data_IF_325599508018
#
_entry.id   IF_325599508018
#
_cell.length_a   1.000
_cell.length_b   1.000
_cell.length_c   1.000
_cell.angle_alpha   90.00
_cell.angle_beta   90.00
_cell.angle_gamma   90.00
#
_symmetry.space_group_name_H-M   'P 1'
#
loop_
_entity.id
_entity.type
_entity.pdbx_description
1 polymer ?
#
# COMPACT_ATOMS: atom_id res chain seq x y z
N UNK A 1 -16.73 -46.60 47.12
CA UNK A 1 -16.56 -46.59 46.29
C UNK A 1 -17.47 -46.86 45.06
N UNK A 2 -17.83 -46.07 44.19
CA UNK A 2 -19.35 -45.98 43.48
C UNK A 2 -19.01 -45.60 41.67
N UNK A 3 -18.99 -46.95 41.08
CA UNK A 3 -19.07 -47.31 39.80
C UNK A 3 -20.30 -46.42 39.00
N UNK A 4 -19.87 -45.30 38.48
CA UNK A 4 -20.85 -44.68 37.62
C UNK A 4 -20.75 -44.94 35.54
N UNK A 5 -21.47 -45.78 35.81
CA UNK A 5 -21.71 -47.12 34.41
C UNK A 5 -22.68 -45.35 33.64
N UNK A 6 -22.10 -45.23 32.21
CA UNK A 6 -22.25 -44.39 31.54
C UNK A 6 -22.82 -44.99 29.79
N UNK A 7 -24.01 -44.54 29.82
CA UNK A 7 -24.94 -44.83 28.26
C UNK A 7 -23.98 -44.37 27.01
N UNK A 8 -23.64 -45.44 26.04
CA UNK A 8 -23.34 -45.23 24.73
C UNK A 8 -24.61 -45.07 24.04
N UNK A 9 -24.13 -43.61 23.31
CA UNK A 9 -25.62 -42.72 22.90
C UNK A 9 -24.87 -42.73 21.40
N UNK A 10 -25.76 -43.20 20.57
CA UNK A 10 -25.93 -42.95 18.87
C UNK A 10 -24.69 -42.10 18.06
N UNK A 11 -25.02 -43.33 17.11
CA UNK A 11 -24.18 -42.69 15.90
C UNK A 11 -24.57 -41.16 15.14
N UNK A 12 -24.01 -40.47 14.99
CA UNK A 12 -24.39 -39.12 13.79
C UNK A 12 -23.84 -39.42 12.37
N UNK A 13 -25.03 -39.41 11.82
CA UNK A 13 -25.29 -39.36 10.62
C UNK A 13 -24.95 -38.43 9.71
N UNK A 14 -23.87 -38.59 8.66
CA UNK A 14 -23.10 -37.75 7.91
C UNK A 14 -23.68 -37.48 7.34
N UNK A 15 -23.82 -36.17 6.42
CA UNK A 15 -24.67 -35.69 5.00
C UNK A 15 -23.70 -36.03 4.13
N UNK A 16 -23.84 -36.44 3.16
CA UNK A 16 -23.33 -36.44 1.76
C UNK A 16 -23.93 -35.93 1.06
N UNK A 17 -22.78 -34.58 0.93
CA UNK A 17 -23.09 -33.52 -0.27
C UNK A 17 -22.67 -33.85 -1.35
N UNK A 18 -23.38 -34.18 -2.35
CA UNK A 18 -23.79 -34.70 -3.47
C UNK A 18 -22.74 -33.41 -4.71
N UNK A 19 -21.72 -32.67 -4.73
CA UNK A 19 -21.45 -31.69 -5.71
C UNK A 19 -21.21 -32.51 -6.72
N UNK A 20 -22.45 -32.46 -8.04
CA UNK A 20 -22.24 -32.72 -9.39
C UNK A 20 -21.30 -31.86 -10.18
N UNK A 21 -20.21 -31.24 -10.35
CA UNK A 21 -20.11 -30.11 -11.43
C UNK A 21 -20.42 -30.43 -12.23
N UNK A 22 -20.91 -29.13 -13.44
CA UNK A 22 -21.56 -29.22 -14.72
C UNK A 22 -20.14 -29.02 -15.81
N UNK A 23 -20.04 -29.82 -16.31
CA UNK A 23 -19.59 -29.75 -17.80
C UNK A 23 -19.99 -28.38 -18.28
N UNK A 24 -18.91 -27.53 -18.81
CA UNK A 24 -19.23 -27.05 -19.68
C UNK A 24 -18.38 -27.28 -20.56
N UNK A 25 -19.01 -27.96 -21.68
CA UNK A 25 -18.55 -28.49 -22.89
C UNK A 25 -18.58 -27.18 -23.89
N UNK A 26 -17.21 -27.07 -24.76
CA UNK A 26 -17.07 -25.41 -25.79
C UNK A 26 -16.42 -26.24 -26.13
N UNK A 27 -16.40 -27.06 -27.53
CA UNK A 27 -15.11 -27.17 -28.87
C UNK A 27 -15.72 -26.00 -29.81
N UNK A 28 -14.24 -25.98 -30.09
CA UNK A 28 -14.67 -25.18 -31.69
C UNK A 28 -13.84 -26.69 -32.40
N UNK A 29 -13.94 -26.98 -33.59
CA UNK A 29 -13.34 -27.67 -34.27
C UNK A 29 -12.82 -26.65 -35.15
N UNK A 30 -11.91 -27.25 -36.57
CA UNK A 30 -11.09 -26.53 -37.23
C UNK A 30 -9.96 -26.56 -37.04
N UNK A 31 -8.57 -26.82 -37.47
CA UNK A 31 -8.88 -27.72 -39.34
C UNK A 31 -7.22 -28.23 -39.12
N UNK A 32 -6.85 -29.23 -39.78
CA UNK A 32 -5.76 -29.92 -39.62
C UNK A 32 -4.82 -29.19 -41.00
N UNK A 33 -3.73 -29.03 -40.65
CA UNK A 33 -2.61 -28.30 -41.36
C UNK A 33 -1.48 -29.25 -41.71
N UNK A 34 -1.43 -30.34 -42.48
CA UNK A 34 -0.28 -30.83 -42.52
C UNK A 34 1.31 -30.29 -43.05
N UNK A 35 2.18 -30.71 -42.30
CA UNK A 35 3.72 -30.85 -42.78
C UNK A 35 4.46 -29.96 -44.02
N UNK A 36 5.58 -29.28 -43.95
CA UNK A 36 6.94 -30.10 -43.27
C UNK A 36 8.02 -29.19 -42.71
N UNK A 37 8.74 -30.27 -42.05
CA UNK A 37 10.35 -30.06 -41.79
C UNK A 37 11.03 -29.29 -42.39
N UNK A 38 11.91 -28.54 -42.12
CA UNK A 38 13.37 -28.02 -42.73
C UNK A 38 14.43 -28.14 -41.98
N UNK A 39 15.07 -28.56 -41.95
CA UNK A 39 16.36 -28.78 -40.93
C UNK A 39 17.58 -27.30 -41.78
N UNK A 40 17.86 -26.74 -41.44
CA UNK A 40 19.45 -25.97 -42.00
C UNK A 40 19.97 -25.07 -40.83
N UNK A 41 21.13 -25.42 -40.22
CA UNK A 41 22.49 -25.28 -40.26
C UNK A 41 22.12 -23.64 -40.21
N UNK A 42 24.09 -23.58 -38.94
CA UNK A 42 24.08 -22.66 -38.72
C UNK A 42 24.52 -21.50 -39.28
N UNK A 43 24.67 -20.30 -38.82
CA UNK A 43 25.00 -19.00 -39.35
C UNK A 43 25.18 -18.05 -38.34
N UNK A 44 26.57 -17.70 -37.80
CA UNK A 44 27.04 -17.04 -37.19
C UNK A 44 26.93 -15.55 -37.42
N UNK A 45 25.78 -14.63 -36.61
CA UNK A 45 25.14 -13.24 -37.03
C UNK A 45 26.17 -12.40 -35.93
N UNK A 46 26.98 -11.49 -36.47
CA UNK A 46 27.69 -10.25 -35.46
C UNK A 46 26.99 -9.62 -36.07
N UNK A 47 26.42 -8.86 -34.79
CA UNK A 47 25.13 -7.78 -35.05
C UNK A 47 26.16 -6.33 -34.28
N UNK A 48 26.43 -5.72 -35.69
CA UNK A 48 26.37 -4.65 -35.60
C UNK A 48 25.83 -3.62 -35.14
N UNK A 49 26.75 -2.77 -33.96
CA UNK A 49 26.47 -1.67 -33.06
C UNK A 49 25.89 -0.05 -33.98
N UNK A 50 24.98 0.34 -34.22
CA UNK A 50 24.46 0.89 -34.98
C UNK A 50 24.61 2.36 -33.83
N UNK A 51 24.92 3.71 -34.04
CA UNK A 51 25.19 4.47 -32.84
C UNK A 51 24.28 5.37 -33.59
N UNK A 52 22.78 5.41 -32.55
CA UNK A 52 21.72 6.61 -32.82
C UNK A 52 22.29 7.89 -32.66
N UNK A 53 22.29 8.57 -33.69
CA UNK A 53 22.57 9.95 -33.80
C UNK A 53 20.99 10.50 -33.60
N UNK A 54 21.31 11.26 -32.49
CA UNK A 54 19.99 12.21 -32.34
C UNK A 54 19.80 13.38 -33.11
N UNK A 55 18.63 13.93 -34.08
CA UNK A 55 19.30 15.11 -34.76
C UNK A 55 18.64 16.11 -33.67
N UNK A 56 19.62 17.02 -33.36
CA UNK A 56 19.54 18.63 -32.98
C UNK A 56 19.56 19.10 -33.73
N UNK A 57 18.05 19.77 -34.04
CA UNK A 57 17.38 20.87 -34.62
C UNK A 57 16.20 21.38 -33.65
N UNK A 58 16.36 22.78 -33.35
CA UNK A 58 15.17 23.69 -33.95
C UNK A 58 13.98 24.17 -32.97
N UNK A 59 13.76 24.95 -31.90
CA UNK A 59 12.50 25.79 -32.16
C UNK A 59 13.02 27.26 -31.64
N UNK A 60 14.00 27.90 -31.69
CA UNK A 60 13.35 29.44 -32.40
C UNK A 60 12.95 29.94 -31.25
N UNK A 61 13.84 31.52 -30.99
CA UNK A 61 13.90 32.44 -30.03
C UNK A 61 12.68 33.27 -30.79
N UNK A 62 11.89 33.90 -30.67
CA UNK A 62 11.07 34.86 -30.95
C UNK A 62 10.88 36.04 -29.87
N UNK A 63 11.92 37.15 -29.83
CA UNK A 63 11.95 38.30 -29.22
C UNK A 63 11.00 39.09 -29.52
N UNK A 64 9.98 39.59 -29.35
CA UNK A 64 8.64 40.61 -29.54
C UNK A 64 9.49 41.56 -28.65
N UNK A 65 9.85 42.64 -29.10
CA UNK A 65 9.64 44.34 -28.70
C UNK A 65 8.36 44.73 -28.67
N UNK A 66 7.77 44.93 -27.67
CA UNK A 66 6.73 46.08 -28.22
C UNK A 66 6.61 47.25 -27.06
N UNK A 67 7.38 48.04 -27.74
CA UNK A 67 7.22 49.80 -27.28
C UNK A 67 5.47 50.10 -27.36
N UNK A 68 4.82 50.40 -26.36
CA UNK A 68 3.96 51.38 -26.74
C UNK A 68 3.93 52.91 -25.18
N UNK A 69 4.60 53.06 -25.42
CA UNK A 69 4.21 54.44 -24.77
C UNK A 69 2.85 54.81 -24.66
N UNK A 70 2.19 55.47 -23.63
CA UNK A 70 0.92 55.80 -23.62
C UNK A 70 1.02 56.34 -22.02
N UNK A 71 1.11 58.09 -22.73
CA UNK A 71 1.18 59.02 -21.51
C UNK A 71 -0.26 59.20 -21.48
N UNK A 72 -0.90 58.92 -19.87
CA UNK A 72 -2.08 59.23 -18.92
C UNK A 72 -1.83 60.80 -18.16
N UNK A 73 -2.12 61.86 -18.47
CA UNK A 73 -2.77 63.08 -17.48
C UNK A 73 -3.31 62.56 -16.24
N UNK A 74 -2.78 63.19 -15.17
CA UNK A 74 -2.87 63.16 -13.91
C UNK A 74 -4.43 63.27 -13.40
N UNK A 75 -4.58 62.53 -12.58
CA UNK A 75 -6.18 62.52 -11.81
C UNK A 75 -5.99 62.10 -10.12
N UNK A 76 -6.16 63.16 -9.48
CA UNK A 76 -6.25 63.12 -7.65
C UNK A 76 -5.86 61.44 -7.12
N UNK A 77 -5.20 61.48 -6.44
CA UNK A 77 -4.87 60.74 -4.99
C UNK A 77 -6.22 60.65 -3.93
N UNK A 78 -7.22 59.66 -4.31
CA UNK A 78 -8.12 59.33 -3.11
C UNK A 78 -7.51 57.50 -3.12
N UNK A 79 -7.05 57.63 -2.62
CA UNK A 79 -6.85 55.90 -2.49
C UNK A 79 -8.07 55.63 -1.73
N UNK A 80 -8.83 54.78 -2.22
CA UNK A 80 -9.66 53.71 -0.78
C UNK A 80 -9.35 53.12 0.15
N UNK A 81 -9.45 53.64 1.43
CA UNK A 81 -8.80 52.59 2.64
C UNK A 81 -9.26 51.24 2.09
N UNK A 82 -9.55 50.57 1.60
CA UNK A 82 -9.75 48.71 1.70
C UNK A 82 -9.26 47.61 2.17
N UNK A 83 -9.47 48.93 3.81
CA UNK A 83 -8.68 47.85 5.08
C UNK A 83 -9.98 46.93 5.61
N UNK A 84 -9.61 45.75 5.44
CA UNK A 84 -9.91 44.76 6.51
C UNK A 84 -11.69 43.99 5.80
N UNK A 85 -11.06 43.05 4.94
CA UNK A 85 -12.50 41.64 5.29
C UNK A 85 -11.42 40.54 4.82
N UNK A 86 -10.05 40.78 4.93
CA UNK A 86 -8.88 39.39 4.35
C UNK A 86 -8.95 38.55 5.16
N UNK A 87 -8.45 39.61 6.47
CA UNK A 87 -8.31 38.95 7.76
C UNK A 87 -9.24 37.79 8.47
N UNK A 88 -10.80 38.04 8.67
CA UNK A 88 -11.83 37.11 8.93
C UNK A 88 -11.52 35.55 8.14
N UNK A 89 -11.36 36.15 6.56
CA UNK A 89 -11.38 34.39 5.89
C UNK A 89 -9.88 33.97 6.57
N UNK A 90 -8.96 34.26 6.36
CA UNK A 90 -7.71 33.97 6.88
C UNK A 90 -7.95 33.16 7.99
N UNK A 91 -8.77 33.88 8.64
CA UNK A 91 -8.70 32.67 10.37
C UNK A 91 -9.62 31.65 10.55
N UNK A 92 -10.50 31.90 9.41
CA UNK A 92 -11.63 30.77 9.58
C UNK A 92 -11.21 29.25 8.38
N UNK A 93 -9.91 30.05 7.82
CA UNK A 93 -9.20 28.78 6.42
C UNK A 93 -8.66 28.07 7.64
N UNK A 94 -7.81 29.16 8.66
CA UNK A 94 -6.63 28.16 9.53
C UNK A 94 -7.59 27.12 10.28
N UNK A 95 -8.69 27.43 11.61
CA UNK A 95 -9.36 26.75 12.06
C UNK A 95 -9.60 25.37 11.82
N UNK A 96 -10.41 25.68 10.32
CA UNK A 96 -10.67 24.77 9.28
C UNK A 96 -9.79 23.80 9.11
N UNK A 97 -8.40 24.22 8.91
CA UNK A 97 -7.14 23.53 8.56
C UNK A 97 -6.56 22.67 10.09
N UNK A 98 -6.76 23.56 11.57
CA UNK A 98 -6.67 23.00 12.79
C UNK A 98 -7.04 21.80 12.98
N UNK A 99 -8.80 21.96 12.98
CA UNK A 99 -9.91 20.52 13.06
C UNK A 99 -9.49 19.35 12.45
N UNK A 100 -9.47 19.67 11.05
CA UNK A 100 -8.40 18.26 9.92
C UNK A 100 -7.74 17.74 10.57
N UNK A 101 -6.07 18.80 10.79
CA UNK A 101 -5.44 18.15 11.51
C UNK A 101 -5.69 17.41 12.89
N UNK A 102 -6.29 17.79 13.50
CA UNK A 102 -6.61 16.95 14.77
C UNK A 102 -7.52 15.48 14.66
N UNK A 103 -8.36 16.10 13.53
CA UNK A 103 -9.55 14.63 13.24
C UNK A 103 -8.49 13.43 12.61
N UNK A 104 -7.26 14.25 11.72
CA UNK A 104 -6.43 12.99 11.50
C UNK A 104 -5.45 12.36 12.59
N UNK A 105 -5.25 13.07 13.57
CA UNK A 105 -4.22 12.74 14.30
C UNK A 105 -5.03 12.17 15.99
N UNK A 106 -6.40 12.48 16.21
CA UNK A 106 -6.92 11.74 16.88
C UNK A 106 -7.63 10.00 16.58
N UNK A 107 -7.28 9.85 15.67
CA UNK A 107 -7.52 8.36 14.68
C UNK A 107 -5.93 7.56 15.12
N UNK A 108 -5.51 6.78 16.21
CA UNK A 108 -4.64 6.12 16.74
C UNK A 108 -4.99 5.08 16.95
N UNK A 109 -6.32 4.24 16.39
CA UNK A 109 -6.86 2.89 16.05
C UNK A 109 -6.14 2.70 15.07
N UNK A 110 -6.06 1.42 14.50
CA UNK A 110 -5.72 0.34 13.58
C UNK A 110 -7.12 0.29 12.67
N UNK A 111 -8.01 -0.09 13.59
CA UNK A 111 -9.52 0.15 12.86
C UNK A 111 -10.03 1.24 12.07
N UNK A 112 -9.68 2.42 13.19
CA UNK A 112 -10.05 4.21 12.65
C UNK A 112 -9.72 4.36 11.19
N UNK A 113 -8.06 4.00 11.28
CA UNK A 113 -7.28 4.24 10.25
C UNK A 113 -7.99 3.83 8.85
N UNK A 114 -7.80 2.57 8.74
CA UNK A 114 -8.81 1.80 8.09
C UNK A 114 -10.13 1.88 7.59
N UNK A 115 -11.25 2.54 7.99
CA UNK A 115 -12.09 3.34 7.97
C UNK A 115 -11.79 4.82 7.47
N UNK A 116 -11.25 5.43 7.88
CA UNK A 116 -11.07 6.92 7.51
C UNK A 116 -10.00 6.71 6.26
N UNK A 117 -9.54 5.52 5.68
CA UNK A 117 -9.16 5.77 4.78
C UNK A 117 -10.39 5.34 3.31
N UNK A 118 -10.87 4.42 3.52
CA UNK A 118 -11.98 3.72 3.09
C UNK A 118 -12.89 4.69 2.81
N UNK A 119 -13.33 6.21 3.93
CA UNK A 119 -14.35 6.41 3.97
C UNK A 119 -13.67 7.83 2.77
N UNK A 120 -12.43 7.76 2.49
CA UNK A 120 -12.01 8.79 1.15
C UNK A 120 -11.28 10.11 1.69
N UNK A 121 -11.97 10.32 3.05
CA UNK A 121 -11.34 11.20 3.66
C UNK A 121 -9.56 11.77 3.38
N UNK A 122 -8.77 10.66 3.29
CA UNK A 122 -7.39 10.77 3.17
C UNK A 122 -7.37 11.39 1.38
N UNK A 123 -7.47 10.27 0.64
CA UNK A 123 -8.18 11.07 -0.41
C UNK A 123 -8.10 12.40 -0.84
N UNK A 124 -9.49 12.79 -0.08
CA UNK A 124 -9.80 13.95 -0.14
C UNK A 124 -8.60 15.37 0.28
N UNK A 125 -7.68 14.79 1.09
CA UNK A 125 -6.52 16.01 1.80
C UNK A 125 -5.74 15.14 0.79
N UNK A 126 -5.14 14.69 0.51
CA UNK A 126 -4.31 14.40 -0.95
C UNK A 126 -5.03 14.99 -2.34
N UNK A 127 -6.03 14.97 -2.48
CA UNK A 127 -6.26 16.37 -3.35
C UNK A 127 -6.69 17.42 -3.16
N UNK A 128 -6.80 18.42 -2.22
CA UNK A 128 -6.94 19.02 -1.76
C UNK A 128 -5.63 19.92 -1.61
N UNK A 129 -5.10 19.49 -0.74
CA UNK A 129 -3.12 20.13 -0.52
C UNK A 129 -2.38 19.10 -1.22
N UNK A 130 -2.09 18.09 -1.53
CA UNK A 130 -0.97 17.54 -2.36
C UNK A 130 -0.79 18.09 -3.87
N UNK A 131 0.20 17.36 -4.27
CA UNK A 131 0.24 17.74 -5.77
C UNK A 131 0.04 17.17 -6.53
N UNK A 132 -0.92 17.58 -7.79
CA UNK A 132 -1.94 17.36 -8.68
C UNK A 132 -1.02 15.88 -9.55
N UNK A 133 -1.73 14.72 -9.73
CA UNK A 133 -1.48 13.71 -10.39
C UNK A 133 -0.88 13.49 -11.90
N UNK A 134 0.40 13.17 -11.56
CA UNK A 134 1.23 13.03 -12.76
C UNK A 134 1.96 14.13 -13.34
N UNK A 135 2.00 15.23 -12.43
CA UNK A 135 2.58 16.52 -12.68
C UNK A 135 3.48 17.10 -11.22
N UNK A 136 4.78 17.29 -11.74
CA UNK A 136 5.62 18.11 -10.81
C UNK A 136 5.01 19.51 -10.25
N UNK A 137 3.97 19.19 -10.08
CA UNK A 137 2.94 20.45 -9.68
C UNK A 137 3.45 21.18 -8.51
N UNK A 138 3.20 22.26 -7.82
CA UNK A 138 3.51 22.72 -6.75
C UNK A 138 2.14 22.59 -5.82
N UNK A 139 2.55 21.47 -4.85
CA UNK A 139 1.76 21.56 -3.67
C UNK A 139 1.10 22.68 -3.65
N UNK A 140 0.08 22.39 -2.21
CA UNK A 140 0.05 23.46 -1.40
C UNK A 140 1.20 23.70 0.00
N UNK A 141 0.67 25.01 0.71
CA UNK A 141 1.74 24.83 1.30
C UNK A 141 1.79 24.51 2.52
N UNK A 142 0.43 23.88 3.06
CA UNK A 142 0.18 22.88 4.19
C UNK A 142 0.38 21.48 3.87
N UNK A 143 0.43 21.40 2.67
CA UNK A 143 0.95 20.12 2.00
C UNK A 143 2.33 19.52 3.11
N UNK A 144 3.30 19.98 3.74
CA UNK A 144 4.18 19.20 4.32
C UNK A 144 3.62 19.04 5.51
N UNK A 145 2.81 19.78 6.12
CA UNK A 145 2.15 19.26 7.80
C UNK A 145 1.56 17.52 7.35
N UNK A 146 0.54 17.55 6.09
CA UNK A 146 0.11 16.00 5.77
C UNK A 146 0.57 15.14 5.73
N UNK A 147 1.45 15.33 4.41
CA UNK A 147 2.20 14.54 3.86
C UNK A 147 2.72 13.07 4.56
N UNK A 148 3.47 12.93 5.48
CA UNK A 148 3.47 12.07 6.41
C UNK A 148 2.22 10.86 7.15
N UNK A 149 1.30 11.88 7.13
CA UNK A 149 0.75 11.02 7.98
C UNK A 149 -0.04 10.48 6.74
N UNK A 150 -1.25 11.06 5.73
CA UNK A 150 -1.34 10.66 4.60
C UNK A 150 -0.81 9.52 3.97
N UNK A 151 0.69 9.92 3.37
CA UNK A 151 2.02 8.60 3.44
C UNK A 151 1.64 7.55 3.85
N UNK A 152 1.19 7.67 4.97
CA UNK A 152 1.85 6.23 5.96
C UNK A 152 0.04 5.58 5.98
N UNK A 153 -0.69 6.20 5.92
CA UNK A 153 -2.31 5.91 5.63
C UNK A 153 -2.25 4.95 4.49
N UNK A 154 -1.84 5.67 3.60
CA UNK A 154 -2.32 5.12 2.15
C UNK A 154 -1.14 3.68 1.92
N UNK A 155 -0.17 3.63 2.43
CA UNK A 155 0.88 2.34 2.77
C UNK A 155 0.20 1.71 3.44
N UNK A 156 -0.54 1.77 4.97
CA UNK A 156 -1.00 0.94 5.19
C UNK A 156 -2.20 0.21 4.43
N UNK A 157 -3.05 0.71 3.99
CA UNK A 157 -4.29 0.14 3.31
C UNK A 157 -3.87 -0.50 1.85
N UNK A 158 -2.66 0.39 1.26
CA UNK A 158 -2.19 -0.58 -0.09
C UNK A 158 -1.83 -2.37 0.58
N UNK A 159 -1.04 -2.01 1.82
CA UNK A 159 -0.65 -3.44 2.41
C UNK A 159 -2.07 -3.91 2.93
N UNK A 160 -3.32 -3.77 3.31
CA UNK A 160 -4.50 -4.41 3.07
C UNK A 160 -4.96 -4.87 1.95
N UNK A 161 -5.15 -4.14 0.99
CA UNK A 161 -5.46 -4.12 -0.42
C UNK A 161 -4.40 -5.53 -0.99
N UNK A 162 -3.63 -5.39 -1.08
CA UNK A 162 -2.42 -5.77 -1.86
C UNK A 162 -1.68 -7.17 -0.70
N UNK A 163 -1.60 -7.38 0.24
CA UNK A 163 -0.93 -8.62 1.00
C UNK A 163 -2.32 -9.27 1.85
N UNK A 164 -3.44 -8.60 2.06
CA UNK A 164 -4.43 -9.38 2.47
C UNK A 164 -5.59 -9.56 1.23
N UNK A 165 -5.24 -9.06 -0.12
CA UNK A 165 -6.80 -9.19 -0.72
C UNK A 165 -7.39 -8.18 -0.23
N UNK A 166 -7.52 -6.98 0.69
CA UNK A 166 -8.97 -6.70 1.58
C UNK A 166 -9.41 -7.19 2.17
N UNK A 167 -9.17 -8.36 2.87
CA UNK A 167 -9.95 -8.67 4.07
C UNK A 167 -9.14 -8.65 5.32
N UNK A 168 -10.60 -7.57 6.15
CA UNK A 168 -10.16 -7.01 7.00
C UNK A 168 -9.88 -7.58 8.52
N UNK A 169 -10.35 -8.49 8.45
CA UNK A 169 -10.23 -9.62 9.83
C UNK A 169 -9.38 -10.20 9.78
N UNK A 170 -8.92 -11.12 8.58
CA UNK A 170 -6.91 -11.66 8.24
C UNK A 170 -6.03 -10.62 8.94
N UNK A 171 -6.40 -9.40 8.54
CA UNK A 171 -5.67 -8.39 8.46
C UNK A 171 -5.69 -7.88 10.33
N UNK A 172 -6.23 -7.86 10.49
CA UNK A 172 -6.61 -7.25 12.18
C UNK A 172 -6.48 -8.14 13.02
N UNK A 173 -6.47 -9.79 12.79
CA UNK A 173 -6.21 -10.93 13.50
C UNK A 173 -4.48 -10.82 13.59
N UNK A 174 -4.10 -10.84 12.00
CA UNK A 174 -2.73 -10.61 12.05
C UNK A 174 -1.98 -10.03 12.45
N UNK A 175 -2.52 -9.05 13.12
CA UNK A 175 -1.78 -7.53 13.71
C UNK A 175 -2.42 -7.59 15.13
N UNK A 176 -2.56 -8.52 15.51
CA UNK A 176 -2.98 -8.33 16.64
C UNK A 176 -1.99 -8.96 17.56
N UNK A 177 -2.00 -8.19 18.96
CA UNK A 177 -1.03 -8.43 19.70
C UNK A 177 -1.47 -9.51 20.93
N UNK A 178 -0.81 -10.83 20.76
CA UNK A 178 -1.41 -11.83 22.07
C UNK A 178 -1.27 -11.43 23.49
N UNK A 179 -2.27 -10.97 24.08
CA UNK A 179 -2.22 -10.64 25.20
C UNK A 179 -1.29 -11.05 26.41
N UNK A 180 -0.01 -11.18 26.42
CA UNK A 180 1.03 -11.24 27.32
C UNK A 180 0.24 -10.90 28.26
N UNK A 181 0.14 -11.84 28.85
CA UNK A 181 -0.35 -12.15 31.12
C UNK A 181 1.00 -11.19 31.63
N UNK A 182 0.76 -9.85 31.26
CA UNK A 182 1.84 -9.30 31.86
C UNK A 182 1.76 -8.98 33.46
N UNK A 183 1.87 -10.18 33.94
CA UNK A 183 2.55 -10.23 36.05
C UNK A 183 2.83 -8.89 36.35
N UNK A 184 2.29 -7.42 36.16
CA UNK A 184 2.47 -6.90 37.50
C UNK A 184 1.00 -5.67 37.08
N UNK A 185 -0.14 -6.19 37.96
CA UNK A 185 -1.03 -5.31 38.18
C UNK A 185 -0.51 -4.15 39.07
N UNK A 186 -0.96 -2.90 39.11
CA UNK A 186 -0.84 -1.59 39.24
C UNK A 186 -2.55 -2.04 40.38
N UNK A 187 -2.84 -2.32 41.49
CA UNK A 187 -4.06 -2.41 42.23
C UNK A 187 -5.14 -1.46 41.91
N UNK A 188 -4.77 -0.85 41.32
CA UNK A 188 -6.17 0.06 40.96
C UNK A 188 -6.71 0.29 39.30
N UNK A 189 -6.17 -0.36 38.55
CA UNK A 189 -6.66 -0.25 36.94
C UNK A 189 -8.31 -1.60 37.34
N UNK A 190 -8.71 -0.69 37.13
CA UNK A 190 -10.51 -1.61 36.62
C UNK A 190 -10.08 -2.42 35.33
N UNK A 191 -10.67 -3.49 35.49
CA UNK A 191 -10.04 -4.44 34.52
C UNK A 191 -11.49 -3.65 33.23
N UNK A 192 -10.86 -3.04 32.60
CA UNK A 192 -11.38 -2.57 31.39
C UNK A 192 -11.12 -4.08 30.67
N UNK A 193 -12.55 -4.29 30.09
CA UNK A 193 -12.56 -5.74 29.18
C UNK A 193 -11.33 -5.93 28.14
N UNK A 194 -10.84 -6.48 27.56
CA UNK A 194 -9.58 -7.16 26.82
C UNK A 194 -10.04 -6.44 25.47
N UNK A 195 -9.93 -5.51 25.38
CA UNK A 195 -10.50 -4.90 23.98
C UNK A 195 -8.66 -5.44 22.94
N UNK A 196 -9.27 -5.39 21.90
CA UNK A 196 -8.38 -5.83 21.17
C UNK A 196 -6.74 -5.10 20.70
N UNK A 197 -5.83 -5.61 21.27
CA UNK A 197 -4.55 -4.46 21.35
C UNK A 197 -3.77 -4.84 19.70
N UNK A 198 -4.01 -4.09 19.44
CA UNK A 198 -3.39 -3.97 17.70
C UNK A 198 -1.82 -3.41 17.90
N UNK A 199 -1.10 -4.11 16.88
CA UNK A 199 0.20 -3.19 17.03
C UNK A 199 0.40 -1.88 16.05
N UNK A 200 0.89 -1.25 16.75
CA UNK A 200 1.02 0.66 16.22
C UNK A 200 0.44 0.66 15.07
N UNK A 201 0.04 1.07 14.67
CA UNK A 201 -0.08 1.64 13.11
C UNK A 201 1.17 2.11 12.33
N UNK A 202 1.55 3.06 13.14
CA UNK A 202 3.42 4.13 12.85
C UNK A 202 4.24 2.36 12.54
N UNK A 203 4.23 1.42 13.60
CA UNK A 203 5.19 0.72 13.78
C UNK A 203 5.21 -0.44 12.51
N UNK A 204 3.44 -0.67 11.80
CA UNK A 204 3.19 -1.87 10.67
C UNK A 204 3.99 -1.18 9.48
N UNK A 205 3.74 0.62 9.65
CA UNK A 205 4.09 0.94 8.14
C UNK A 205 5.83 1.30 8.22
N UNK A 206 6.20 1.39 9.34
CA UNK A 206 8.07 1.41 8.91
C UNK A 206 8.65 -0.37 8.97
N UNK A 207 7.75 -1.12 9.27
CA UNK A 207 8.04 -2.18 9.31
C UNK A 207 8.17 -2.90 8.18
N UNK A 208 7.42 -2.57 7.03
CA UNK A 208 7.05 -2.67 5.39
C UNK A 208 8.10 -3.02 4.46
N UNK A 209 9.37 -1.93 4.60
CA UNK A 209 9.81 -2.30 3.83
C UNK A 209 11.01 -3.05 4.25
N UNK A 210 11.48 -3.63 5.63
CA UNK A 210 12.43 -4.65 5.97
C UNK A 210 11.77 -5.58 5.76
N UNK A 211 10.16 -5.99 5.69
CA UNK A 211 9.79 -6.93 5.19
C UNK A 211 9.85 -7.32 3.92
N UNK A 212 9.54 -6.38 3.03
CA UNK A 212 9.44 -6.85 1.49
C UNK A 212 11.27 -6.71 1.49
N UNK A 213 12.31 -6.14 1.83
CA UNK A 213 13.78 -6.74 1.90
C UNK A 213 13.83 -8.04 2.50
N UNK A 214 13.62 -8.64 3.56
CA UNK A 214 13.95 -9.99 4.13
C UNK A 214 12.97 -10.77 3.04
N UNK A 215 12.25 -10.75 2.73
CA UNK A 215 11.25 -11.88 2.12
C UNK A 215 12.07 -11.86 0.40
N UNK A 216 12.56 -10.62 -0.14
CA UNK A 216 13.08 -10.82 -1.46
C UNK A 216 14.32 -11.28 -1.03
N UNK A 217 15.41 -10.87 0.11
CA UNK A 217 16.54 -11.92 0.25
C UNK A 217 16.27 -13.05 0.38
N UNK A 218 14.97 -13.67 0.86
CA UNK A 218 14.53 -14.86 1.06
C UNK A 218 14.63 -15.76 -0.21
N UNK A 219 13.89 -15.18 -1.27
CA UNK A 219 13.60 -15.39 -2.84
C UNK A 219 14.79 -15.72 -3.26
N UNK A 220 15.84 -14.71 -3.03
CA UNK A 220 17.37 -15.30 -3.51
C UNK A 220 18.25 -16.63 -3.58
N UNK A 221 17.57 -17.47 -2.50
CA UNK A 221 17.95 -18.60 -2.00
C UNK A 221 18.08 -19.40 -3.24
N UNK A 222 19.65 -20.21 -3.65
CA UNK A 222 19.10 -21.58 -4.29
C UNK A 222 18.52 -22.50 -4.39
N UNK A 223 17.83 -22.61 -3.29
CA UNK A 223 16.89 -23.67 -2.93
C UNK A 223 15.40 -23.46 -4.00
N UNK A 224 15.33 -22.15 -4.07
CA UNK A 224 14.35 -21.56 -5.22
C UNK A 224 14.49 -21.45 -6.29
N UNK A 225 15.78 -21.79 -6.96
CA UNK A 225 16.01 -21.87 -8.23
C UNK A 225 15.82 -22.84 -9.02
N UNK A 226 15.33 -23.22 -10.08
CA UNK A 226 15.31 -24.39 -10.90
C UNK A 226 16.46 -24.74 -12.06
N UNK A 227 16.30 -26.03 -12.62
CA UNK A 227 17.77 -26.36 -13.36
C UNK A 227 17.95 -25.12 -14.47
N UNK A 228 17.34 -24.23 -14.54
CA UNK A 228 17.54 -23.19 -15.65
C UNK A 228 17.95 -22.19 -14.65
N UNK A 229 17.99 -22.00 -13.29
CA UNK A 229 18.91 -21.13 -13.16
C UNK A 229 17.88 -19.77 -12.62
N UNK A 230 16.71 -20.50 -13.03
CA UNK A 230 16.18 -19.29 -12.98
C UNK A 230 15.08 -19.32 -11.40
N UNK A 231 14.05 -18.28 -11.16
CA UNK A 231 13.13 -18.44 -10.09
C UNK A 231 11.95 -18.99 -9.99
N UNK A 232 11.81 -19.91 -8.94
CA UNK A 232 10.66 -21.67 -9.55
C UNK A 232 9.92 -20.58 -8.58
N UNK A 233 8.71 -20.27 -8.68
CA UNK A 233 7.39 -20.06 -8.27
C UNK A 233 6.75 -21.54 -7.44
N UNK A 234 6.98 -22.53 -7.84
CA UNK A 234 7.17 -23.83 -7.52
C UNK A 234 7.39 -23.89 -6.62
N UNK A 235 8.77 -24.11 -6.44
CA UNK A 235 9.37 -24.38 -5.22
C UNK A 235 8.86 -23.51 -4.11
N UNK A 236 8.89 -22.16 -4.54
CA UNK A 236 8.35 -20.90 -3.77
C UNK A 236 7.06 -21.31 -3.00
N UNK A 237 5.93 -21.71 -3.72
CA UNK A 237 4.55 -22.03 -3.44
C UNK A 237 4.75 -23.69 -2.63
N UNK A 238 5.67 -24.69 -2.93
CA UNK A 238 5.67 -25.55 -2.21
C UNK A 238 5.98 -25.10 -0.70
N UNK A 239 6.67 -24.09 -0.75
CA UNK A 239 7.34 -24.34 0.28
C UNK A 239 6.59 -23.12 1.45
N UNK A 240 6.05 -22.20 1.34
CA UNK A 240 5.31 -20.84 1.41
C UNK A 240 3.70 -21.15 1.40
N UNK A 241 3.08 -22.02 0.25
CA UNK A 241 1.66 -21.98 -0.12
C UNK A 241 1.35 -20.88 -0.47
N UNK A 242 0.02 -20.12 -0.10
CA UNK A 242 -0.47 -19.10 -0.24
C UNK A 242 -0.88 -17.94 0.53
N UNK A 243 0.83 -18.18 1.60
CA UNK A 243 1.08 -17.04 3.02
C UNK A 243 1.24 -15.71 1.87
N UNK A 244 1.22 -14.71 2.28
CA UNK A 244 1.27 -13.45 1.85
C UNK A 244 3.07 -13.27 2.22
N UNK A 245 3.65 -11.82 1.57
CA UNK A 245 4.89 -11.56 1.87
C UNK A 245 5.16 -11.45 3.53
N UNK A 246 4.08 -10.80 4.37
CA UNK A 246 3.98 -10.84 5.60
C UNK A 246 3.98 -11.81 6.61
N UNK A 247 2.94 -13.04 6.35
CA UNK A 247 3.15 -14.14 6.81
C UNK A 247 4.46 -15.02 6.54
N UNK A 248 4.85 -14.79 5.05
CA UNK A 248 6.31 -15.32 4.94
C UNK A 248 7.24 -15.00 6.28
N UNK A 249 7.44 -13.54 5.96
CA UNK A 249 8.28 -12.76 7.68
C UNK A 249 8.20 -13.32 8.55
N UNK A 250 7.15 -13.54 9.07
CA UNK A 250 6.73 -14.21 10.37
C UNK A 250 7.29 -15.63 10.64
N UNK A 251 6.91 -15.92 9.46
CA UNK A 251 7.19 -18.25 9.94
C UNK A 251 8.72 -17.67 9.56
N UNK A 252 9.55 -16.81 8.87
CA UNK A 252 10.93 -16.81 8.90
C UNK A 252 11.57 -16.61 10.27
N UNK A 253 10.79 -16.07 11.57
CA UNK A 253 11.26 -15.88 12.46
C UNK A 253 11.89 -13.69 12.43
N UNK A 254 11.55 -13.45 11.47
CA UNK A 254 12.26 -12.38 10.52
C UNK A 254 11.54 -10.89 11.55
N UNK A 255 10.49 -11.21 11.63
CA UNK A 255 9.58 -9.63 12.03
C UNK A 255 9.73 -9.60 13.15
N UNK A 256 10.25 -7.82 12.70
CA UNK A 256 11.05 -6.88 14.09
C UNK A 256 10.16 -5.01 13.54
N UNK A 257 9.85 -4.83 14.64
CA UNK A 257 9.10 -3.74 14.49
C UNK A 257 9.99 -2.29 15.06
N UNK A 258 11.11 -2.34 14.98
CA UNK A 258 11.86 -1.49 15.51
C UNK A 258 13.14 -1.60 14.91
N UNK A 259 13.76 0.11 14.57
CA UNK A 259 14.85 0.09 13.83
C UNK A 259 15.98 -0.71 14.39
N UNK A 260 16.63 -2.08 13.86
CA UNK A 260 18.12 -2.42 14.28
C UNK A 260 18.61 -1.26 14.70
N UNK A 261 19.42 -1.31 15.78
CA UNK A 261 20.65 -0.55 16.34
C UNK A 261 21.18 -0.96 15.62
N UNK A 262 22.11 -0.34 14.17
CA UNK A 262 23.40 -1.11 13.89
C UNK A 262 24.31 -1.26 14.98
N UNK A 263 25.14 -2.43 15.55
CA UNK A 263 25.93 -1.94 16.49
C UNK A 263 26.97 -1.50 15.97
N UNK A 264 27.66 -0.60 16.30
CA UNK A 264 28.40 0.41 15.69
C UNK A 264 29.51 -0.18 16.62
#
# INVERSE_FOLDING_TARGET
MKNISLPMGTATREPQLNNQIPQCSNSPKHSAGIVPSTDSTGGAHQKDIHPITLPADNLSAHAHDSNITSASTGRDLQSPDTNTPASLHEAALLDNLSQVVEGLERCEGLRDIVEQVESGKVAEIRARYGPAEGRRGTADAAWPRFRNIVSKRERLYRILKEEFSGDKERFFSFFSVPSVTKKRKRPQDEPVAPEERFRSFRKIVEAAPWCEADVLAERQKEQYYGADGEFSSSLWGERWGSMNSWEVWRSMEKEHYEKKKDSI
#
